data_IF_797735744217
#
_entry.id   IF_797735744217
#
_cell.length_a   1.000
_cell.length_b   1.000
_cell.length_c   1.000
_cell.angle_alpha   90.00
_cell.angle_beta   90.00
_cell.angle_gamma   90.00
#
_symmetry.space_group_name_H-M   'P 1'
#
loop_
_entity.id
_entity.type
_entity.pdbx_description
1 polymer ?
#
# COMPACT_ATOMS: atom_id res chain seq x y z
N UNK A 1 -16.28 2.16 -47.96
CA UNK A 1 -16.58 1.21 -46.79
C UNK A 1 -16.08 1.62 -46.16
N UNK A 2 -16.21 2.33 -45.23
CA UNK A 2 -15.43 2.49 -43.62
C UNK A 2 -16.60 1.96 -42.70
N UNK A 3 -15.72 1.62 -41.52
CA UNK A 3 -16.00 2.20 -40.14
C UNK A 3 -14.94 1.05 -39.66
N UNK A 4 -14.00 1.35 -38.82
CA UNK A 4 -12.93 1.27 -37.99
C UNK A 4 -13.61 1.01 -36.48
N UNK A 5 -13.55 0.25 -35.81
CA UNK A 5 -13.77 0.10 -34.50
C UNK A 5 -13.65 1.35 -33.38
N UNK A 6 -14.59 1.98 -33.11
CA UNK A 6 -14.78 3.03 -32.26
C UNK A 6 -14.43 1.91 -30.69
N UNK A 7 -13.70 1.70 -30.33
CA UNK A 7 -12.87 2.42 -29.13
C UNK A 7 -13.74 2.79 -27.82
N UNK A 8 -15.01 2.89 -27.34
CA UNK A 8 -15.78 2.82 -26.32
C UNK A 8 -14.93 3.98 -25.27
N UNK A 9 -14.22 5.63 -24.80
CA UNK A 9 -13.64 6.01 -24.08
C UNK A 9 -15.22 6.49 -23.23
N UNK A 10 -14.60 5.27 -22.12
CA UNK A 10 -15.93 5.44 -20.80
C UNK A 10 -15.10 7.06 -19.92
N UNK A 11 -16.50 7.24 -19.57
CA UNK A 11 -16.32 8.86 -19.28
C UNK A 11 -16.52 8.47 -17.89
N UNK A 12 -15.14 8.97 -17.18
CA UNK A 12 -14.79 8.59 -15.76
C UNK A 12 -14.90 9.70 -14.81
N UNK A 13 -16.02 9.39 -13.79
CA UNK A 13 -16.56 10.47 -13.01
C UNK A 13 -15.43 11.56 -12.24
N UNK A 14 -15.64 12.73 -11.94
CA UNK A 14 -14.82 13.08 -10.88
C UNK A 14 -14.43 12.78 -9.73
N UNK A 15 -13.21 12.05 -9.68
CA UNK A 15 -12.59 12.04 -8.34
C UNK A 15 -12.44 10.47 -7.70
N UNK A 16 -12.61 9.59 -8.71
CA UNK A 16 -12.85 8.04 -7.68
C UNK A 16 -11.51 6.97 -8.21
N UNK A 17 -10.75 7.42 -9.10
CA UNK A 17 -9.49 6.35 -9.47
C UNK A 17 -8.30 7.56 -9.69
N UNK A 18 -7.66 8.52 -9.39
CA UNK A 18 -6.65 9.46 -9.66
C UNK A 18 -5.54 9.27 -8.88
N UNK A 19 -5.08 8.28 -7.92
CA UNK A 19 -4.12 7.45 -7.30
C UNK A 19 -2.96 7.36 -8.41
N UNK A 20 -3.09 6.06 -9.02
CA UNK A 20 -2.02 5.70 -9.99
C UNK A 20 -1.60 6.94 -11.19
N UNK A 21 -2.47 7.54 -11.71
CA UNK A 21 -2.74 8.13 -12.92
C UNK A 21 -1.69 9.66 -12.41
N UNK A 22 -1.55 9.84 -11.42
CA UNK A 22 -0.70 10.70 -11.07
C UNK A 22 0.84 10.75 -11.01
N UNK A 23 1.05 9.03 -11.20
CA UNK A 23 2.74 8.50 -11.08
C UNK A 23 2.86 8.42 -12.87
N UNK A 24 2.22 8.37 -13.62
CA UNK A 24 2.18 8.38 -15.19
C UNK A 24 3.07 9.32 -15.28
N UNK A 25 4.41 8.64 -16.54
CA UNK A 25 5.15 9.56 -17.65
C UNK A 25 4.63 10.42 -18.50
N UNK A 26 5.22 11.27 -19.22
CA UNK A 26 4.99 12.48 -20.02
C UNK A 26 4.55 11.54 -21.13
N UNK A 27 5.23 10.27 -21.65
CA UNK A 27 5.08 9.39 -23.01
C UNK A 27 3.53 8.05 -22.48
N UNK A 28 3.48 7.90 -21.61
CA UNK A 28 2.01 7.29 -20.75
C UNK A 28 1.25 8.09 -21.39
N UNK A 29 1.17 9.08 -20.73
CA UNK A 29 0.24 10.42 -20.58
C UNK A 29 -0.70 10.41 -22.10
N UNK A 30 0.76 10.24 -23.58
CA UNK A 30 0.43 10.41 -24.76
C UNK A 30 -0.14 9.14 -25.79
N UNK A 31 0.55 7.81 -25.10
CA UNK A 31 0.12 6.84 -25.55
C UNK A 31 1.02 6.67 -26.36
N UNK A 32 2.63 6.94 -26.02
CA UNK A 32 3.54 6.67 -27.11
C UNK A 32 4.23 5.39 -26.42
N UNK A 33 5.35 4.80 -27.09
CA UNK A 33 6.11 3.60 -26.69
C UNK A 33 6.51 3.86 -25.20
N UNK A 34 6.59 2.59 -24.31
CA UNK A 34 7.45 2.87 -23.41
C UNK A 34 8.60 1.75 -23.32
N UNK A 35 9.79 3.03 -22.29
CA UNK A 35 10.59 2.02 -22.15
C UNK A 35 10.62 2.07 -20.43
N UNK A 36 12.26 1.83 -19.94
CA UNK A 36 12.49 1.73 -18.47
C UNK A 36 12.56 3.08 -17.93
N UNK A 37 12.54 3.98 -19.05
CA UNK A 37 12.93 5.12 -18.62
C UNK A 37 12.07 5.97 -17.85
N UNK A 38 10.31 5.72 -18.50
CA UNK A 38 9.11 5.59 -17.33
C UNK A 38 8.89 5.40 -16.53
N UNK A 39 10.16 4.34 -15.71
CA UNK A 39 9.86 4.02 -14.26
C UNK A 39 11.03 4.53 -13.73
N UNK A 40 11.95 5.51 -14.32
CA UNK A 40 12.83 6.76 -14.07
C UNK A 40 12.28 7.89 -13.21
N UNK A 41 10.94 8.17 -14.62
CA UNK A 41 10.27 9.05 -14.30
C UNK A 41 8.98 9.09 -12.73
N UNK A 42 8.63 7.85 -12.97
CA UNK A 42 7.79 7.34 -11.97
C UNK A 42 8.29 7.52 -10.82
N UNK A 43 9.55 7.26 -10.14
CA UNK A 43 10.50 7.46 -9.16
C UNK A 43 10.94 9.03 -9.19
N UNK A 44 10.83 9.47 -9.72
CA UNK A 44 11.30 10.85 -9.89
C UNK A 44 9.73 11.46 -9.08
N UNK A 45 8.80 11.00 -9.52
CA UNK A 45 7.73 11.75 -8.77
C UNK A 45 7.51 11.50 -7.04
N UNK A 46 7.81 10.08 -7.32
CA UNK A 46 7.72 9.55 -5.40
C UNK A 46 9.22 10.24 -4.86
N UNK A 47 9.97 10.38 -5.19
CA UNK A 47 11.56 11.28 -4.52
C UNK A 47 11.07 12.66 -4.42
N UNK A 48 10.25 13.24 -5.19
CA UNK A 48 9.49 14.78 -4.97
C UNK A 48 8.85 14.57 -3.94
N UNK A 49 7.83 13.53 -3.89
CA UNK A 49 6.96 13.78 -2.67
C UNK A 49 7.41 13.25 -1.35
N UNK A 50 7.75 12.31 -1.83
CA UNK A 50 9.07 11.73 -0.44
C UNK A 50 9.90 13.36 0.43
N UNK A 51 10.13 14.25 -0.60
CA UNK A 51 10.94 15.28 -0.23
C UNK A 51 10.10 16.26 0.06
N UNK A 52 8.93 16.63 -0.55
CA UNK A 52 7.81 17.60 0.02
C UNK A 52 6.59 17.23 0.43
N UNK A 53 5.83 15.88 0.69
CA UNK A 53 5.29 15.44 1.08
C UNK A 53 3.66 16.06 -0.04
N UNK A 54 3.97 16.47 -1.26
CA UNK A 54 3.19 17.01 -2.45
C UNK A 54 3.45 15.86 -3.74
N UNK A 55 2.67 15.94 -4.65
CA UNK A 55 2.81 15.63 -5.65
C UNK A 55 3.17 17.05 -6.84
N UNK A 56 3.66 16.47 -7.82
CA UNK A 56 4.80 17.80 -8.78
C UNK A 56 3.87 18.11 -9.44
N UNK A 57 3.13 17.42 -9.79
CA UNK A 57 1.96 17.27 -11.10
C UNK A 57 0.29 17.22 -10.44
N UNK A 58 0.32 17.85 -9.81
CA UNK A 58 -1.78 17.93 -9.12
C UNK A 58 -2.16 19.05 -10.34
N UNK A 59 -3.40 18.41 -10.78
CA UNK A 59 -4.30 19.32 -11.67
C UNK A 59 -5.54 18.52 -11.06
N UNK A 60 -6.20 19.70 -11.01
CA UNK A 60 -8.48 19.80 -10.64
C UNK A 60 -9.37 18.57 -11.11
N UNK A 61 -8.68 18.45 -12.38
CA UNK A 61 -9.34 17.57 -12.97
C UNK A 61 -8.56 16.43 -13.91
N UNK A 62 -8.21 15.11 -14.13
CA UNK A 62 -7.83 14.01 -15.22
C UNK A 62 -7.01 14.60 -16.43
N UNK A 63 -7.40 15.57 -17.17
CA UNK A 63 -7.23 16.62 -18.28
C UNK A 63 -6.10 17.48 -17.90
N UNK A 64 -5.91 18.22 -16.89
CA UNK A 64 -5.42 19.30 -15.76
C UNK A 64 -3.73 18.36 -15.70
N UNK A 65 -4.11 17.33 -14.83
CA UNK A 65 -3.22 16.60 -14.61
C UNK A 65 -2.11 15.76 -15.61
N UNK A 66 -2.68 15.27 -16.91
CA UNK A 66 -2.09 14.77 -17.76
C UNK A 66 -1.30 16.22 -18.94
N UNK A 67 -2.26 17.09 -18.44
CA UNK A 67 -1.34 18.46 -19.35
C UNK A 67 -0.52 18.99 -18.82
N UNK A 68 -0.52 18.58 -16.84
CA UNK A 68 0.69 19.12 -16.03
C UNK A 68 1.90 18.30 -16.52
N UNK A 69 1.44 16.68 -16.47
CA UNK A 69 2.79 16.05 -16.35
C UNK A 69 3.49 15.83 -18.07
N UNK A 70 2.70 15.89 -18.70
CA UNK A 70 3.39 16.46 -20.41
C UNK A 70 3.86 17.69 -20.09
N UNK A 71 3.84 18.89 -19.62
CA UNK A 71 4.57 19.86 -20.09
C UNK A 71 4.61 20.92 -19.06
N UNK A 72 4.39 20.78 -17.39
CA UNK A 72 4.99 21.38 -16.40
C UNK A 72 5.85 21.18 -15.82
N UNK A 73 6.59 22.03 -15.29
CA UNK A 73 8.08 21.95 -14.30
C UNK A 73 7.28 21.55 -13.13
N UNK A 74 8.31 20.70 -11.98
CA UNK A 74 7.84 20.77 -10.87
C UNK A 74 8.37 21.82 -10.09
N UNK A 75 7.33 22.46 -9.30
CA UNK A 75 8.02 23.82 -8.57
C UNK A 75 9.23 22.87 -7.44
N UNK A 76 9.53 23.95 -7.04
CA UNK A 76 11.51 23.85 -6.51
C UNK A 76 11.50 23.23 -5.08
N UNK A 77 12.07 22.35 -4.56
CA UNK A 77 11.85 21.69 -3.10
C UNK A 77 11.91 22.63 -1.93
N UNK A 78 12.73 23.43 -2.42
CA UNK A 78 13.46 24.26 -1.42
C UNK A 78 12.06 25.39 -1.09
N UNK A 79 10.61 25.60 -2.14
CA UNK A 79 9.91 26.04 -0.95
C UNK A 79 9.00 25.78 -0.27
N UNK A 80 9.13 23.89 -0.45
CA UNK A 80 8.68 23.15 0.74
C UNK A 80 9.51 22.93 1.84
N UNK A 81 10.15 22.41 1.52
CA UNK A 81 11.42 21.83 2.26
C UNK A 81 12.98 22.27 1.95
N UNK A 82 13.48 23.39 2.87
CA UNK A 82 14.89 24.17 2.62
C UNK A 82 15.63 23.34 3.17
N UNK A 83 15.96 21.88 3.38
CA UNK A 83 16.48 21.48 4.52
C UNK A 83 17.09 20.26 3.08
N UNK A 84 16.38 20.04 2.41
CA UNK A 84 16.79 19.48 1.05
C UNK A 84 18.09 19.78 0.16
N UNK A 85 19.07 19.25 0.30
CA UNK A 85 20.24 19.55 -0.54
C UNK A 85 19.70 20.04 -1.79
N UNK A 86 21.05 21.16 -2.50
CA UNK A 86 20.63 21.14 -4.03
C UNK A 86 21.10 19.98 -4.93
N UNK A 87 21.90 19.26 -4.19
CA UNK A 87 21.96 17.96 -5.35
C UNK A 87 20.98 16.89 -5.26
N UNK A 88 19.93 16.83 -4.52
CA UNK A 88 19.16 16.20 -4.06
C UNK A 88 18.13 17.18 -5.42
N UNK A 89 17.98 17.90 -5.19
CA UNK A 89 16.92 18.69 -5.77
C UNK A 89 17.38 18.52 -7.67
N UNK A 90 18.63 18.25 -7.92
CA UNK A 90 18.91 18.35 -9.01
C UNK A 90 18.87 16.59 -9.77
N UNK A 91 19.13 15.83 -9.03
CA UNK A 91 18.63 14.45 -9.30
C UNK A 91 17.26 14.11 -9.47
N UNK A 92 16.44 14.54 -8.46
CA UNK A 92 14.54 14.81 -8.51
C UNK A 92 14.49 15.36 -10.13
N UNK A 93 15.02 16.52 -10.31
CA UNK A 93 14.69 17.33 -11.80
C UNK A 93 14.62 16.62 -12.52
N UNK A 94 16.26 15.50 -12.88
CA UNK A 94 16.59 14.87 -13.69
C UNK A 94 15.98 13.47 -14.15
N UNK A 95 15.25 13.46 -13.30
CA UNK A 95 14.20 12.35 -13.10
C UNK A 95 13.39 12.49 -13.68
N UNK A 96 12.85 14.02 -13.27
CA UNK A 96 11.45 14.30 -13.86
C UNK A 96 11.65 15.15 -15.25
N UNK A 97 12.72 14.86 -16.08
CA UNK A 97 12.59 15.52 -17.46
C UNK A 97 11.66 15.21 -18.51
N UNK A 98 10.97 15.88 -19.08
CA UNK A 98 9.93 15.30 -20.03
C UNK A 98 10.38 14.64 -20.89
N UNK A 99 11.88 15.00 -21.62
CA UNK A 99 12.03 14.18 -22.70
C UNK A 99 12.92 13.19 -21.76
N UNK A 100 12.84 11.42 -22.25
CA UNK A 100 13.52 10.15 -22.09
C UNK A 100 14.67 10.39 -22.44
N UNK A 101 15.51 10.67 -23.22
CA UNK A 101 16.57 11.50 -23.74
C UNK A 101 17.44 12.33 -22.74
N UNK A 102 16.77 13.74 -22.29
CA UNK A 102 17.20 14.29 -20.75
C UNK A 102 17.21 13.64 -19.92
N UNK A 103 16.62 12.27 -19.86
CA UNK A 103 16.34 11.48 -18.38
C UNK A 103 18.29 10.83 -18.11
N UNK A 104 18.03 10.29 -17.01
CA UNK A 104 18.48 9.19 -16.54
C UNK A 104 18.54 8.13 -17.32
N UNK A 105 19.31 7.78 -18.63
CA UNK A 105 19.26 6.69 -19.36
C UNK A 105 19.10 5.41 -18.45
N UNK A 106 19.56 5.12 -17.70
CA UNK A 106 19.52 3.71 -16.79
C UNK A 106 19.40 4.03 -15.26
N UNK A 107 19.09 3.05 -14.14
CA UNK A 107 18.91 2.87 -12.83
C UNK A 107 20.18 3.07 -12.51
N UNK A 108 21.16 2.49 -12.78
CA UNK A 108 22.70 2.54 -12.63
C UNK A 108 23.47 3.65 -12.87
N UNK A 109 22.87 4.95 -13.58
CA UNK A 109 23.32 6.20 -13.64
C UNK A 109 23.17 6.72 -12.55
N UNK A 110 21.38 6.92 -12.28
CA UNK A 110 20.82 7.69 -10.99
C UNK A 110 21.46 6.97 -10.15
N UNK A 111 21.69 5.44 -9.75
CA UNK A 111 22.65 5.55 -8.48
C UNK A 111 23.65 5.57 -8.36
N UNK A 112 24.42 6.04 -9.34
CA UNK A 112 26.11 6.62 -9.15
C UNK A 112 25.86 8.13 -8.76
N UNK A 113 24.80 8.89 -9.33
CA UNK A 113 24.00 10.46 -8.51
C UNK A 113 24.56 10.10 -7.02
N UNK A 114 23.09 9.25 -6.74
CA UNK A 114 23.05 8.71 -4.82
C UNK A 114 23.71 8.44 -4.38
N UNK A 115 25.06 7.71 -4.50
CA UNK A 115 26.21 7.30 -3.94
C UNK A 115 26.77 8.54 -3.73
N UNK A 116 27.11 9.01 -4.85
CA UNK A 116 27.63 10.70 -4.64
C UNK A 116 27.46 11.89 -3.77
N UNK A 117 25.90 11.73 -3.69
CA UNK A 117 25.36 13.06 -3.14
C UNK A 117 25.27 12.06 -1.29
N UNK A 118 25.81 10.94 -1.18
CA UNK A 118 26.08 10.59 0.08
C UNK A 118 27.20 10.73 0.77
N UNK A 119 28.14 10.24 -0.23
CA UNK A 119 29.75 10.90 0.07
C UNK A 119 29.91 12.25 0.40
N UNK A 120 29.46 13.26 -0.53
CA UNK A 120 29.08 14.40 -0.08
C UNK A 120 28.47 15.06 1.33
N UNK A 121 27.66 13.88 1.64
CA UNK A 121 26.94 14.73 2.86
C UNK A 121 27.79 13.76 3.88
N UNK A 122 28.27 12.61 4.17
CA UNK A 122 29.41 12.36 4.69
C UNK A 122 30.75 13.13 5.11
N UNK A 123 30.64 13.90 3.93
CA UNK A 123 32.95 14.73 3.86
C UNK A 123 32.03 15.66 4.88
N UNK A 124 30.85 16.41 4.27
CA UNK A 124 30.11 18.00 4.76
C UNK A 124 30.18 17.77 6.48
N UNK A 125 29.49 16.55 6.85
CA UNK A 125 29.95 16.38 8.52
C UNK A 125 30.76 16.77 8.88
N UNK A 126 31.85 15.80 7.88
CA UNK A 126 33.36 15.47 8.81
C UNK A 126 33.97 17.12 8.73
N UNK A 127 33.90 17.97 7.54
CA UNK A 127 34.46 19.17 7.46
C UNK A 127 33.83 20.15 8.57
N UNK A 128 32.30 19.72 8.83
CA UNK A 128 31.90 20.60 9.97
C UNK A 128 32.47 20.71 11.27
N UNK A 129 33.13 19.44 11.92
CA UNK A 129 33.40 18.95 12.83
C UNK A 129 34.77 19.69 13.18
N UNK A 130 35.54 19.73 11.80
CA UNK A 130 37.41 20.38 11.65
C UNK A 130 37.32 21.62 11.96
N UNK A 131 36.31 22.41 10.96
CA UNK A 131 36.72 23.73 11.08
C UNK A 131 35.85 24.35 12.21
N UNK A 132 36.08 23.93 13.40
CA UNK A 132 36.06 24.74 14.78
C UNK A 132 36.56 24.62 15.90
N UNK A 133 37.87 25.11 15.42
CA UNK A 133 39.35 25.51 16.00
C UNK A 133 39.43 26.84 15.80
N UNK A 134 38.66 28.12 16.59
CA UNK A 134 39.10 29.21 16.22
C UNK A 134 37.98 30.00 16.38
N UNK A 135 38.03 30.20 18.30
CA UNK A 135 37.96 31.18 18.74
C UNK A 135 37.44 31.32 20.55
N UNK A 136 37.96 31.82 20.98
CA UNK A 136 38.61 32.35 22.45
C UNK A 136 37.36 31.91 23.85
N UNK A 137 38.24 31.55 24.55
CA UNK A 137 37.32 30.69 26.16
C UNK A 137 37.12 32.18 26.65
N UNK A 138 35.48 32.78 27.24
CA UNK A 138 35.31 33.34 28.19
C UNK A 138 33.74 33.45 28.68
N UNK A 139 33.17 33.39 27.58
CA UNK A 139 31.56 33.39 27.58
C UNK A 139 30.73 31.90 27.77
N UNK A 140 31.15 30.98 28.15
CA UNK A 140 30.11 29.45 27.91
C UNK A 140 30.04 28.91 29.05
N UNK A 141 29.97 29.58 30.33
CA UNK A 141 29.46 29.22 31.78
C UNK A 141 28.37 29.30 32.16
N UNK A 142 27.68 29.83 31.62
CA UNK A 142 26.29 30.19 31.80
C UNK A 142 25.43 29.25 31.04
N UNK A 143 25.64 29.51 29.45
CA UNK A 143 24.60 29.08 28.68
C UNK A 143 24.58 27.31 28.50
N UNK A 144 25.36 26.34 29.23
CA UNK A 144 25.69 25.07 29.47
C UNK A 144 24.59 24.39 29.93
N UNK A 145 24.43 25.01 31.29
CA UNK A 145 23.13 24.54 31.90
C UNK A 145 21.88 24.47 31.36
N UNK A 146 21.47 25.95 30.62
CA UNK A 146 20.18 25.21 30.22
C UNK A 146 20.42 24.80 28.79
N UNK A 147 21.05 24.73 28.59
CA UNK A 147 21.37 23.63 27.09
C UNK A 147 21.40 22.05 27.45
N UNK A 148 21.65 21.79 28.43
CA UNK A 148 21.99 20.42 29.21
C UNK A 148 21.11 20.37 29.59
N UNK A 149 20.03 20.95 30.60
CA UNK A 149 18.49 20.63 30.58
C UNK A 149 17.72 20.96 29.64
N UNK A 150 17.60 21.39 28.38
CA UNK A 150 17.19 21.51 27.03
C UNK A 150 17.40 20.06 26.65
N UNK A 151 18.28 19.67 26.66
CA UNK A 151 19.21 18.65 25.32
C UNK A 151 18.27 17.32 26.34
N UNK A 152 18.76 17.40 27.74
CA UNK A 152 18.00 16.17 28.84
C UNK A 152 16.72 16.34 28.60
N UNK A 153 15.75 17.34 28.68
CA UNK A 153 14.45 17.40 28.18
C UNK A 153 14.13 16.86 26.31
N UNK A 154 14.63 17.33 25.99
CA UNK A 154 14.72 16.77 24.23
C UNK A 154 15.21 15.24 23.87
N UNK A 155 16.60 14.81 24.75
CA UNK A 155 16.78 13.86 24.95
C UNK A 155 15.75 12.79 25.63
N UNK A 156 15.21 13.07 26.65
CA UNK A 156 13.45 12.43 27.26
C UNK A 156 12.87 12.22 26.30
N UNK A 157 12.38 13.62 25.37
CA UNK A 157 11.19 13.76 25.14
C UNK A 157 11.74 12.89 23.30
N UNK A 158 13.07 13.05 22.68
CA UNK A 158 13.38 11.84 21.68
C UNK A 158 13.03 10.63 21.75
N UNK A 159 13.55 10.00 23.41
CA UNK A 159 13.58 9.08 23.58
C UNK A 159 11.96 8.34 23.81
N UNK A 160 11.08 9.32 24.30
CA UNK A 160 9.73 9.05 24.57
C UNK A 160 9.26 9.21 23.36
N UNK A 161 9.64 9.52 22.15
CA UNK A 161 9.18 10.03 20.73
C UNK A 161 9.69 9.02 20.14
N UNK A 162 10.17 7.98 20.18
CA UNK A 162 10.22 6.74 19.51
C UNK A 162 9.41 5.58 20.04
N UNK A 163 9.31 5.91 21.37
CA UNK A 163 7.94 5.44 22.29
C UNK A 163 7.14 6.60 22.33
N UNK A 164 6.71 7.51 21.62
CA UNK A 164 5.52 7.73 21.60
C UNK A 164 4.43 6.97 22.02
N UNK A 165 4.13 6.19 23.09
CA UNK A 165 3.14 5.65 23.35
C UNK A 165 1.97 5.95 21.84
N UNK A 166 1.72 5.00 21.34
CA UNK A 166 0.42 5.07 20.63
C UNK A 166 -0.91 4.92 21.64
N UNK A 167 -1.40 5.83 21.72
CA UNK A 167 -2.57 5.66 22.94
C UNK A 167 -3.56 3.90 22.88
N UNK A 168 -3.21 3.69 21.57
CA UNK A 168 -3.34 1.94 21.22
C UNK A 168 -3.03 1.16 21.82
N UNK A 169 -2.29 1.37 23.23
CA UNK A 169 -2.31 0.06 23.97
C UNK A 169 -3.63 -0.20 24.35
N UNK A 170 -4.93 0.58 24.13
CA UNK A 170 -6.42 -0.12 25.00
C UNK A 170 -6.46 -1.04 24.40
N UNK A 171 -6.24 -1.13 22.63
CA UNK A 171 -6.91 -2.72 22.13
C UNK A 171 -5.75 -3.01 20.89
N UNK A 172 -4.59 -3.36 21.54
CA UNK A 172 -3.45 -4.03 20.91
C UNK A 172 -4.18 -5.58 20.32
N UNK A 173 -3.86 -6.24 19.51
CA UNK A 173 -4.12 -7.48 19.11
C UNK A 173 -6.61 -8.06 19.21
N UNK A 174 -6.48 -7.01 18.23
CA UNK A 174 -8.33 -7.05 18.13
C UNK A 174 -8.84 -6.48 16.85
N UNK A 175 -9.70 -7.18 16.28
CA UNK A 175 -10.07 -7.27 15.48
C UNK A 175 -11.60 -7.11 15.18
N UNK A 176 -12.92 -6.15 14.38
CA UNK A 176 -14.16 -6.63 14.54
C UNK A 176 -14.53 -6.73 12.78
N UNK A 177 -15.67 -7.86 12.84
CA UNK A 177 -15.99 -7.63 11.27
C UNK A 177 -16.92 -6.98 11.46
N UNK A 178 -17.08 -5.97 9.68
CA UNK A 178 -18.09 -5.12 9.93
C UNK A 178 -19.07 -5.79 8.45
N UNK A 179 -20.17 -5.11 8.68
CA UNK A 179 -20.87 -5.29 7.35
C UNK A 179 -20.36 -5.06 6.44
N UNK A 180 -20.72 -5.60 5.54
CA UNK A 180 -20.03 -5.71 3.73
C UNK A 180 -20.95 -5.05 3.39
N UNK A 181 -20.56 -4.42 2.06
CA UNK A 181 -21.09 -3.50 1.64
C UNK A 181 -21.44 -4.62 0.17
N UNK A 182 -22.87 -3.90 -0.10
CA UNK A 182 -23.68 -4.85 -0.81
C UNK A 182 -24.25 -4.18 -2.20
N UNK A 183 -23.44 -4.66 -3.50
CA UNK A 183 -23.45 -4.30 -4.87
C UNK A 183 -25.21 -4.62 -5.39
N UNK A 184 -25.39 -5.41 -4.70
CA UNK A 184 -26.75 -6.35 -5.18
C UNK A 184 -27.57 -6.44 -3.87
N UNK A 185 -28.95 -6.19 -4.30
CA UNK A 185 -29.92 -6.53 -3.78
C UNK A 185 -30.74 -8.12 -2.94
N UNK A 186 -30.74 -8.52 -1.85
CA UNK A 186 -31.22 -10.10 -1.51
C UNK A 186 -30.04 -10.38 -1.13
N UNK A 187 -29.09 -9.79 -0.82
CA UNK A 187 -28.01 -10.89 -0.58
C UNK A 187 -27.43 -10.55 1.16
N UNK A 188 -28.53 -9.91 1.79
CA UNK A 188 -28.23 -9.50 3.29
C UNK A 188 -28.12 -10.74 4.11
N UNK A 189 -29.07 -11.62 4.04
CA UNK A 189 -28.76 -12.92 4.91
C UNK A 189 -27.36 -13.62 5.06
N UNK A 190 -27.15 -13.20 3.41
CA UNK A 190 -25.42 -14.36 3.23
C UNK A 190 -24.60 -13.56 4.15
N UNK A 191 -24.70 -11.71 3.58
CA UNK A 191 -23.45 -10.76 4.67
C UNK A 191 -23.44 -10.90 6.11
N UNK A 192 -24.81 -11.21 6.49
CA UNK A 192 -25.41 -11.41 8.03
C UNK A 192 -24.70 -12.71 8.27
N UNK A 193 -24.79 -13.76 7.95
CA UNK A 193 -24.53 -15.46 8.25
C UNK A 193 -22.91 -15.31 8.04
N UNK A 194 -22.13 -14.24 7.09
CA UNK A 194 -20.84 -14.95 7.05
C UNK A 194 -20.26 -13.82 7.68
N UNK A 195 -20.64 -12.45 8.32
CA UNK A 195 -19.93 -12.03 9.46
C UNK A 195 -20.15 -12.68 10.80
N UNK A 196 -21.47 -13.15 11.00
CA UNK A 196 -21.26 -13.76 12.13
C UNK A 196 -19.95 -15.14 12.10
N UNK A 197 -20.44 -15.85 11.01
CA UNK A 197 -19.43 -17.19 11.69
C UNK A 197 -18.06 -16.81 11.21
N UNK A 198 -17.24 -15.08 10.46
CA UNK A 198 -16.19 -14.61 10.72
C UNK A 198 -16.07 -14.35 12.16
N UNK A 199 -16.78 -13.90 12.65
CA UNK A 199 -16.92 -13.20 13.62
C UNK A 199 -16.54 -14.37 14.88
N UNK A 200 -17.19 -15.26 14.96
CA UNK A 200 -17.07 -16.78 15.73
C UNK A 200 -15.61 -17.31 15.53
N UNK A 201 -15.18 -17.23 14.26
CA UNK A 201 -14.17 -18.17 13.67
C UNK A 201 -12.68 -17.45 14.24
N UNK A 202 -12.84 -15.88 14.18
CA UNK A 202 -11.41 -15.53 14.57
C UNK A 202 -11.47 -15.56 16.30
N UNK A 203 -12.94 -15.20 16.40
CA UNK A 203 -12.34 -15.19 18.32
C UNK A 203 -11.81 -16.20 18.59
N UNK A 204 -12.08 -17.22 17.70
CA UNK A 204 -11.14 -18.93 18.18
C UNK A 204 -9.65 -18.98 18.07
N UNK A 205 -9.10 -18.08 17.23
CA UNK A 205 -7.25 -17.09 17.40
C UNK A 205 -7.13 -16.50 18.54
N UNK A 206 -6.10 -17.57 18.88
CA UNK A 206 -5.37 -16.97 20.37
C UNK A 206 -4.15 -15.51 19.54
N UNK A 207 -4.39 -15.49 18.76
CA UNK A 207 -3.69 -14.45 18.20
C UNK A 207 -4.65 -13.14 18.77
N UNK A 208 -5.91 -13.08 18.92
CA UNK A 208 -6.36 -11.91 19.04
C UNK A 208 -6.76 -11.76 20.69
N UNK A 209 -6.76 -10.55 21.36
CA UNK A 209 -6.94 -10.89 22.61
C UNK A 209 -8.50 -10.23 22.62
N UNK A 210 -8.83 -10.07 21.61
CA UNK A 210 -10.79 -9.41 21.66
C UNK A 210 -11.21 -9.36 20.04
N UNK A 211 -12.08 -10.09 19.89
CA UNK A 211 -13.07 -10.19 18.75
C UNK A 211 -14.70 -9.86 19.53
N UNK A 212 -15.28 -8.50 19.54
CA UNK A 212 -16.38 -8.20 19.32
C UNK A 212 -17.16 -9.22 18.57
N UNK A 213 -18.59 -9.41 19.25
CA UNK A 213 -19.66 -10.59 18.30
C UNK A 213 -20.26 -9.54 17.47
N UNK A 214 -20.92 -10.66 16.25
CA UNK A 214 -21.23 -9.79 15.07
C UNK A 214 -22.37 -9.00 15.68
N UNK A 215 -23.25 -8.90 16.26
CA UNK A 215 -24.22 -8.27 16.97
C UNK A 215 -23.48 -6.97 17.58
N UNK A 216 -22.38 -6.38 17.81
CA UNK A 216 -21.94 -5.11 17.83
C UNK A 216 -21.67 -4.53 17.23
N UNK A 217 -21.19 -5.11 15.69
CA UNK A 217 -20.96 -4.21 14.58
C UNK A 217 -21.90 -4.30 13.56
N UNK A 218 -22.70 -5.09 13.59
CA UNK A 218 -24.18 -5.48 12.49
C UNK A 218 -24.84 -4.44 11.55
N UNK A 219 -24.51 -3.13 13.15
CA UNK A 219 -25.56 -1.19 12.88
C UNK A 219 -24.78 -0.74 12.83
N UNK A 220 -23.32 -1.51 12.26
CA UNK A 220 -22.05 0.16 11.68
C UNK A 220 -22.83 0.53 10.27
N UNK A 221 -22.56 1.24 9.46
CA UNK A 221 -22.62 1.89 8.62
C UNK A 221 -21.86 1.54 7.29
N UNK A 222 -22.39 0.26 6.46
CA UNK A 222 -21.32 0.21 5.56
C UNK A 222 -20.41 0.95 4.83
N UNK A 223 -21.09 2.23 4.70
CA UNK A 223 -20.45 3.74 3.89
C UNK A 223 -19.63 4.09 4.52
N UNK A 224 -19.45 4.10 5.96
CA UNK A 224 -18.93 5.12 7.03
C UNK A 224 -17.38 5.21 6.49
N UNK A 225 -17.05 6.35 6.04
CA UNK A 225 -16.29 6.64 5.88
C UNK A 225 -14.98 7.54 6.97
N UNK A 226 -15.52 7.05 7.97
CA UNK A 226 -14.58 7.28 9.44
C UNK A 226 -13.92 5.89 9.88
N UNK A 227 -13.51 5.32 9.61
CA UNK A 227 -12.94 3.81 9.80
C UNK A 227 -12.55 3.96 11.47
N UNK A 228 -12.00 5.19 11.90
CA UNK A 228 -11.04 5.45 13.11
C UNK A 228 -12.09 5.26 13.92
N UNK A 229 -13.13 5.99 13.81
CA UNK A 229 -14.29 6.37 14.57
C UNK A 229 -15.14 5.21 14.89
N UNK A 230 -15.23 4.37 13.92
CA UNK A 230 -15.82 3.04 14.10
C UNK A 230 -14.95 1.86 14.84
N UNK A 231 -13.63 2.39 14.52
CA UNK A 231 -12.77 1.11 15.44
C UNK A 231 -12.58 1.37 17.09
N UNK A 232 -12.71 2.80 16.92
CA UNK A 232 -12.69 3.10 18.07
C UNK A 232 -14.00 3.16 19.29
N UNK A 233 -15.08 2.94 18.35
CA UNK A 233 -16.42 2.66 19.27
C UNK A 233 -16.73 1.19 19.52
N UNK A 234 -16.08 0.52 18.42
CA UNK A 234 -15.80 -1.44 18.80
C UNK A 234 -14.83 -1.64 19.40
N UNK A 235 -13.72 -0.83 19.79
CA UNK A 235 -13.02 -1.07 20.81
C UNK A 235 -11.99 -2.11 20.21
N UNK A 236 -11.63 -1.88 19.02
CA UNK A 236 -10.66 -2.54 18.49
C UNK A 236 -9.80 -1.75 17.62
N UNK A 237 -8.78 -2.43 17.07
CA UNK A 237 -7.39 -2.32 15.93
C UNK A 237 -7.77 -2.45 15.17
N UNK A 238 -8.34 -3.02 14.38
CA UNK A 238 -8.05 -3.83 13.11
C UNK A 238 -9.69 -4.14 13.05
N UNK A 239 -9.99 -3.60 11.21
CA UNK A 239 -11.49 -4.06 10.94
C UNK A 239 -11.31 -4.96 10.25
N UNK A 240 -12.16 -6.19 9.92
CA UNK A 240 -12.22 -6.70 9.04
C UNK A 240 -13.39 -6.45 7.82
N UNK A 241 -13.24 -6.01 7.22
CA UNK A 241 -14.17 -5.47 6.18
C UNK A 241 -14.54 -6.24 4.58
N UNK A 242 -15.66 -5.62 3.49
CA UNK A 242 -15.69 -6.26 2.26
C UNK A 242 -16.72 -5.49 1.85
N UNK A 243 -16.91 -6.35 0.45
CA UNK A 243 -17.68 -6.24 -0.73
C UNK A 243 -18.50 -7.38 -1.26
N UNK A 244 -19.64 -7.63 -1.26
CA UNK A 244 -20.26 -8.52 -2.00
C UNK A 244 -21.20 -8.34 -3.24
N UNK A 245 -20.58 -8.57 -4.34
CA UNK A 245 -21.22 -8.08 -6.02
C UNK A 245 -21.49 -9.46 -6.41
N UNK A 246 -22.40 -9.33 -7.50
CA UNK A 246 -23.13 -10.46 -8.18
C UNK A 246 -22.80 -10.07 -9.84
N UNK A 247 -22.57 -10.84 -10.58
CA UNK A 247 -21.99 -10.37 -12.26
C UNK A 247 -22.86 -11.78 -12.65
N UNK A 248 -23.95 -11.80 -13.19
CA UNK A 248 -24.55 -12.63 -13.65
C UNK A 248 -24.81 -13.99 -13.31
N UNK A 249 -24.61 -15.43 -12.62
CA UNK A 249 -24.60 -16.09 -11.74
C UNK A 249 -23.12 -16.11 -11.22
N UNK A 250 -22.02 -15.47 -10.79
CA UNK A 250 -20.91 -15.48 -10.55
C UNK A 250 -21.13 -14.64 -9.39
N UNK A 251 -20.93 -15.02 -8.06
CA UNK A 251 -20.88 -14.13 -7.00
C UNK A 251 -19.32 -14.19 -6.57
N UNK A 252 -18.86 -12.87 -6.20
CA UNK A 252 -17.93 -11.90 -6.25
C UNK A 252 -17.69 -11.26 -4.59
N UNK A 253 -16.80 -11.97 -3.74
CA UNK A 253 -16.49 -11.26 -2.47
C UNK A 253 -15.32 -10.94 -2.29
N UNK A 254 -15.24 -9.69 -2.40
CA UNK A 254 -13.78 -9.02 -1.60
C UNK A 254 -13.94 -8.89 -0.70
N UNK A 255 -12.63 -9.11 0.24
CA UNK A 255 -12.32 -8.86 1.76
C UNK A 255 -10.95 -8.18 1.70
N UNK A 256 -10.85 -7.01 3.19
CA UNK A 256 -9.36 -6.36 3.79
C UNK A 256 -9.80 -6.11 5.29
N UNK A 257 -8.94 -6.30 4.92
CA UNK A 257 -8.16 -6.41 6.88
C UNK A 257 -7.58 -5.04 7.23
N UNK A 258 -7.99 -4.22 7.94
CA UNK A 258 -7.26 -2.76 7.36
C UNK A 258 -7.32 -2.47 9.34
N UNK A 259 -5.65 -1.58 9.49
CA UNK A 259 -5.86 -0.67 10.98
C UNK A 259 -5.61 0.06 10.42
N UNK A 260 -7.08 0.86 10.91
CA UNK A 260 -7.33 2.65 10.89
C UNK A 260 -6.81 3.19 11.35
N UNK A 261 -5.95 2.89 12.51
CA UNK A 261 -4.97 4.08 13.65
C UNK A 261 -3.72 3.97 13.16
N UNK A 262 -2.79 3.21 12.21
CA UNK A 262 -1.68 3.41 10.90
C UNK A 262 -1.74 4.46 11.07
N UNK A 263 -0.86 5.59 11.18
CA UNK A 263 -0.48 6.78 10.65
C UNK A 263 -0.40 7.13 9.25
N UNK A 264 -0.24 5.96 8.82
CA UNK A 264 -0.86 6.09 7.07
C UNK A 264 -1.75 5.50 6.41
N UNK A 265 -2.60 6.39 6.65
CA UNK A 265 -3.97 6.05 5.81
C UNK A 265 -4.14 4.66 5.69
N UNK A 266 -4.89 4.37 7.03
CA UNK A 266 -5.63 3.31 6.90
C UNK A 266 -5.26 1.99 6.22
N UNK A 267 -4.04 1.27 6.42
CA UNK A 267 -3.36 0.36 5.90
C UNK A 267 -3.98 -1.27 5.84
N UNK A 268 -4.06 -1.48 4.26
CA UNK A 268 -4.91 -2.89 4.22
C UNK A 268 -3.76 -3.93 4.67
N UNK A 269 -3.73 -4.27 6.04
CA UNK A 269 -2.72 -5.52 6.00
C UNK A 269 -3.50 -6.92 4.67
N UNK A 270 -4.02 -6.99 4.64
CA UNK A 270 -4.71 -8.55 3.89
C UNK A 270 -6.09 -8.13 3.20
N UNK A 271 -5.80 -8.34 2.04
CA UNK A 271 -6.93 -8.36 0.79
C UNK A 271 -6.98 -9.95 0.04
N UNK A 272 -8.38 -10.62 0.17
CA UNK A 272 -8.88 -11.34 -0.41
C UNK A 272 -9.65 -11.11 -1.83
N UNK A 273 -9.98 -12.11 -2.76
CA UNK A 273 -11.09 -11.74 -3.23
C UNK A 273 -11.67 -13.55 -4.17
N UNK A 274 -12.97 -13.90 -3.60
CA UNK A 274 -13.21 -15.22 -3.89
C UNK A 274 -14.68 -15.16 -4.93
N UNK A 275 -14.51 -15.60 -5.80
CA UNK A 275 -15.46 -15.60 -6.76
C UNK A 275 -16.07 -17.16 -6.92
N UNK A 276 -17.15 -17.32 -6.86
CA UNK A 276 -17.75 -18.54 -6.93
C UNK A 276 -19.29 -18.69 -8.15
N UNK A 277 -19.24 -19.92 -8.34
CA UNK A 277 -20.62 -19.99 -9.29
C UNK A 277 -22.00 -20.39 -8.78
N UNK A 278 -22.90 -19.44 -8.64
CA UNK A 278 -23.84 -19.97 -7.71
C UNK A 278 -24.94 -21.00 -8.52
N UNK A 279 -25.08 -21.71 -9.62
CA UNK A 279 -25.37 -22.48 -10.34
C UNK A 279 -24.88 -23.74 -10.03
N UNK A 280 -23.79 -24.13 -9.58
CA UNK A 280 -23.31 -24.81 -9.07
C UNK A 280 -22.63 -25.04 -7.45
N UNK A 281 -23.00 -24.14 -6.87
CA UNK A 281 -22.26 -24.45 -5.04
C UNK A 281 -23.72 -23.98 -4.31
N UNK A 282 -23.96 -24.86 -3.28
CA UNK A 282 -24.75 -23.91 -2.30
C UNK A 282 -24.46 -23.31 -1.13
N UNK A 283 -24.94 -21.84 -1.46
CA UNK A 283 -24.75 -20.94 -0.43
C UNK A 283 -23.88 -21.56 1.39
N UNK A 284 -24.34 -22.67 1.40
CA UNK A 284 -23.64 -23.03 2.68
C UNK A 284 -22.01 -23.35 2.66
N UNK A 285 -21.98 -23.88 1.58
CA UNK A 285 -20.61 -24.33 0.86
C UNK A 285 -19.02 -23.58 0.74
N UNK A 286 -19.80 -22.13 0.19
CA UNK A 286 -19.28 -21.19 0.18
C UNK A 286 -18.76 -20.48 1.66
N UNK A 287 -19.86 -20.41 2.42
CA UNK A 287 -19.69 -19.93 4.04
C UNK A 287 -18.00 -20.69 4.34
N UNK A 288 -18.59 -21.74 4.56
CA UNK A 288 -17.57 -23.11 5.31
C UNK A 288 -16.23 -22.61 5.03
N UNK A 289 -16.33 -22.33 3.30
CA UNK A 289 -14.63 -22.47 2.47
C UNK A 289 -14.24 -21.04 2.68
N UNK A 290 -14.90 -20.10 2.76
CA UNK A 290 -14.51 -18.75 3.09
C UNK A 290 -13.65 -18.58 4.18
N UNK A 291 -14.69 -19.12 5.39
CA UNK A 291 -14.17 -19.05 6.91
C UNK A 291 -12.92 -19.49 7.06
N UNK A 292 -12.62 -20.71 6.56
CA UNK A 292 -11.51 -21.43 6.32
C UNK A 292 -10.12 -20.81 5.85
N UNK A 293 -10.68 -20.04 4.48
CA UNK A 293 -9.66 -19.26 3.99
C UNK A 293 -9.12 -18.51 4.83
N UNK A 294 -9.93 -17.36 5.17
CA UNK A 294 -9.49 -16.30 5.87
C UNK A 294 -8.81 -16.55 6.93
N UNK A 295 -9.48 -17.28 8.03
CA UNK A 295 -8.88 -17.89 9.23
C UNK A 295 -7.44 -18.25 8.74
N UNK A 296 -6.86 -19.05 7.89
CA UNK A 296 -5.50 -19.80 7.42
C UNK A 296 -4.77 -18.80 6.78
N UNK A 297 -5.41 -17.73 6.38
CA UNK A 297 -4.38 -16.73 5.86
C UNK A 297 -3.95 -15.56 6.38
N UNK A 298 -5.12 -15.53 7.48
CA UNK A 298 -4.84 -14.25 8.69
C UNK A 298 -3.80 -14.82 9.22
N UNK A 299 -3.98 -16.35 9.85
CA UNK A 299 -2.77 -17.03 10.98
C UNK A 299 -1.68 -16.79 10.07
N UNK A 300 -1.53 -17.05 9.03
CA UNK A 300 -0.39 -17.39 8.40
C UNK A 300 0.72 -15.85 7.95
N UNK A 301 -0.27 -14.71 7.99
CA UNK A 301 0.60 -13.84 7.68
C UNK A 301 0.40 -12.97 8.94
N UNK A 302 -0.85 -12.96 9.99
CA UNK A 302 0.16 -12.29 10.85
C UNK A 302 0.97 -12.76 11.80
N UNK A 303 1.23 -14.22 11.60
CA UNK A 303 2.67 -14.74 11.80
C UNK A 303 3.99 -14.42 11.55
N UNK A 304 3.89 -13.77 10.14
CA UNK A 304 5.00 -13.22 9.40
C UNK A 304 4.92 -11.97 10.13
N UNK A 305 5.66 -11.29 11.30
CA UNK A 305 5.71 -10.24 11.74
C UNK A 305 7.10 -10.10 11.26
N UNK A 306 6.92 -9.06 9.70
CA UNK A 306 8.46 -8.34 9.75
C UNK A 306 8.65 -9.39 8.80
N UNK A 307 8.11 -9.31 7.57
CA UNK A 307 9.04 -9.26 5.89
C UNK A 307 7.69 -8.63 4.84
N UNK A 308 8.48 -7.60 4.45
CA UNK A 308 7.80 -6.80 3.29
C UNK A 308 7.81 -8.43 1.86
N UNK A 309 6.93 -7.99 1.79
CA UNK A 309 6.51 -9.20 0.75
C UNK A 309 5.36 -8.69 -0.33
N UNK A 310 5.95 -7.64 -1.35
CA UNK A 310 5.23 -7.55 -2.72
C UNK A 310 4.29 -8.86 -3.16
N UNK A 311 3.12 -8.28 -3.55
CA UNK A 311 2.07 -9.11 -3.75
C UNK A 311 2.65 -9.66 -5.58
N UNK A 312 2.76 -10.73 -4.91
CA UNK A 312 3.00 -11.41 -6.21
C UNK A 312 1.73 -11.55 -7.56
N UNK A 313 2.46 -11.07 -8.18
CA UNK A 313 1.16 -10.82 -9.77
C UNK A 313 0.58 -12.40 -9.96
N UNK A 314 -0.53 -12.90 -10.07
CA UNK A 314 -0.74 -14.06 -10.42
C UNK A 314 -0.92 -13.36 -12.27
N UNK A 315 -0.68 -15.32 -12.56
CA UNK A 315 -0.90 -15.21 -14.08
C UNK A 315 -2.51 -14.87 -14.40
N UNK A 316 -2.53 -13.86 -15.50
CA UNK A 316 -4.06 -13.48 -15.63
C UNK A 316 -4.83 -15.43 -16.66
N UNK A 317 -3.99 -16.31 -16.95
CA UNK A 317 -4.65 -17.62 -17.82
C UNK A 317 -5.17 -18.22 -16.74
N UNK A 318 -6.55 -18.80 -16.73
CA UNK A 318 -7.64 -19.46 -15.91
C UNK A 318 -6.80 -20.79 -16.15
N UNK A 319 -6.34 -21.29 -16.94
CA UNK A 319 -5.87 -23.05 -17.25
C UNK A 319 -4.61 -22.54 -16.81
N UNK A 320 -3.56 -21.57 -16.99
CA UNK A 320 -2.18 -21.67 -16.42
C UNK A 320 -2.32 -21.85 -14.54
N UNK A 321 -3.36 -21.19 -14.45
CA UNK A 321 -3.73 -21.10 -13.19
C UNK A 321 -4.25 -22.64 -12.31
N UNK A 322 -5.12 -23.44 -13.06
CA UNK A 322 -4.89 -24.46 -12.93
C UNK A 322 -3.99 -25.81 -12.60
N UNK A 323 -3.19 -25.46 -13.67
CA UNK A 323 -2.27 -26.29 -13.69
C UNK A 323 -0.96 -26.27 -12.71
N UNK A 324 -0.94 -24.62 -12.53
CA UNK A 324 -0.16 -24.56 -11.11
C UNK A 324 -0.93 -24.76 -10.01
N UNK A 325 -1.92 -25.06 -9.71
CA UNK A 325 -2.61 -25.57 -8.86
C UNK A 325 -2.17 -27.06 -8.36
N UNK A 326 -2.19 -27.60 -9.50
CA UNK A 326 -1.86 -29.34 -9.44
C UNK A 326 -0.89 -29.44 -9.38
N UNK A 327 -0.16 -28.70 -9.60
CA UNK A 327 1.11 -29.18 -9.19
C UNK A 327 2.33 -28.40 -7.95
N UNK A 328 1.25 -27.08 -7.59
CA UNK A 328 1.45 -27.38 -5.80
C UNK A 328 0.64 -28.30 -5.20
N UNK A 329 -0.10 -28.46 -5.64
CA UNK A 329 -1.51 -30.17 -5.09
C UNK A 329 -0.17 -31.25 -4.49
N UNK A 330 0.68 -31.69 -6.09
CA UNK A 330 1.49 -32.81 -6.08
C UNK A 330 2.79 -32.61 -5.34
N UNK A 331 3.85 -31.71 -5.16
CA UNK A 331 4.54 -30.89 -4.84
C UNK A 331 4.39 -31.26 -3.47
N UNK A 332 3.53 -30.93 -2.73
CA UNK A 332 3.46 -30.85 -1.32
C UNK A 332 3.03 -32.41 -0.82
N UNK A 333 2.71 -33.89 -1.73
CA UNK A 333 3.13 -35.03 -0.94
C UNK A 333 4.45 -35.60 -1.62
N UNK A 334 5.32 -35.31 -1.86
CA UNK A 334 7.52 -35.12 -1.63
C UNK A 334 7.14 -36.62 -2.77
N UNK A 335 8.62 -37.08 -2.83
CA UNK A 335 8.82 -38.44 -3.76
C UNK A 335 8.35 -38.18 -4.73
N UNK A 336 7.43 -39.51 -5.48
CA UNK A 336 7.06 -39.99 -7.12
C UNK A 336 5.76 -38.43 -7.34
N UNK A 337 5.36 -37.56 -6.45
CA UNK A 337 4.22 -36.40 -6.66
C UNK A 337 5.11 -35.33 -7.34
N UNK A 338 6.76 -35.44 -6.75
CA UNK A 338 7.37 -34.26 -7.31
C UNK A 338 7.39 -34.48 -9.43
N UNK A 339 7.19 -35.44 -9.55
CA UNK A 339 7.76 -35.72 -11.42
C UNK A 339 5.99 -35.18 -12.12
N UNK A 340 5.17 -35.64 -10.95
CA UNK A 340 3.74 -34.52 -11.50
C UNK A 340 3.48 -33.81 -11.02
N UNK A 341 4.10 -32.99 -10.33
CA UNK A 341 4.47 -31.57 -9.92
C UNK A 341 4.67 -31.08 -11.38
N UNK A 342 6.11 -31.53 -11.52
CA UNK A 342 7.09 -30.89 -12.64
C UNK A 342 6.24 -30.59 -13.80
N UNK A 343 5.55 -31.64 -14.39
CA UNK A 343 4.83 -31.88 -15.56
C UNK A 343 3.93 -30.96 -15.50
N UNK A 344 2.67 -30.35 -14.20
CA UNK A 344 1.82 -29.82 -14.03
C UNK A 344 2.71 -28.18 -13.96
N UNK A 345 3.61 -27.97 -13.72
CA UNK A 345 4.58 -26.83 -13.84
C UNK A 345 4.38 -26.39 -15.19
N UNK A 346 5.41 -27.75 -15.85
CA UNK A 346 5.40 -27.30 -16.76
C UNK A 346 4.63 -26.85 -17.95
N UNK A 347 3.28 -27.13 -17.81
CA UNK A 347 2.08 -26.72 -18.49
C UNK A 347 1.60 -25.52 -17.84
N UNK A 348 2.08 -25.18 -16.75
CA UNK A 348 1.24 -23.89 -16.67
C UNK A 348 2.30 -22.62 -16.98
N UNK A 349 3.34 -22.85 -17.69
CA UNK A 349 4.41 -22.14 -18.58
C UNK A 349 4.18 -21.50 -20.08
N UNK A 350 3.12 -22.42 -20.34
CA UNK A 350 2.77 -22.67 -22.15
C UNK A 350 1.77 -21.76 -21.76
#
# INVERSE_FOLDING_TARGET
>A
ASDADATTVEETEPGKVMGTLSYMSPEQARGEVLDHRSDLFSLGIVLYQLTTGRLPFKGSSFAETVEKISRAQPEAIARFNYEVSSELERIIRKCLEKKPEERYQSARELLIDFKRLRKESESNTRESVLSQKQRSPIRLATVSAVAVIVLTVLGIWWFQRDTAPSDNLKYDKSVAVVPFDLKVEGMESLADSLGEELAYALGGLRKFDKVPPWSSSSSVDKRSTDKKATADRLEVSTLLSGSIDREGDQLRILMWLVNPFDGKSGNTIWSGSYDYDQSVETPFKIQDEITRSVVNTLEVQLDNDGQDKLVKGYTESPEAYDYYTKGRFHWKQRGPGLEIAKHWFELALL
#
